data_IF_598429954880
#
_entry.id   IF_598429954880
#
_cell.length_a   1.000
_cell.length_b   1.000
_cell.length_c   1.000
_cell.angle_alpha   90.00
_cell.angle_beta   90.00
_cell.angle_gamma   90.00
#
_symmetry.space_group_name_H-M   'P 1'
#
loop_
_entity.id
_entity.type
_entity.pdbx_description
1 polymer ?
#
# COMPACT_ATOMS: atom_id res chain seq x y z
N UNK A 1 -30.14 35.30 46.40
CA UNK A 1 -31.23 36.13 47.20
C UNK A 1 -30.74 37.33 47.42
N UNK A 2 -31.73 38.56 46.71
CA UNK A 2 -31.86 40.03 46.78
C UNK A 2 -33.26 39.59 47.48
N UNK A 3 -33.67 41.00 48.59
CA UNK A 3 -34.74 41.68 48.24
C UNK A 3 -34.92 42.23 47.06
N UNK A 4 -36.76 42.31 46.89
CA UNK A 4 -37.13 43.60 46.12
C UNK A 4 -36.09 44.51 45.78
N UNK A 5 -35.73 45.11 44.72
CA UNK A 5 -34.72 46.06 44.48
C UNK A 5 -35.47 47.61 45.04
N UNK A 6 -34.65 47.31 46.23
CA UNK A 6 -34.65 48.97 47.23
C UNK A 6 -33.89 49.79 46.57
N UNK A 7 -34.03 50.67 46.27
CA UNK A 7 -33.20 51.82 46.27
C UNK A 7 -32.69 52.52 47.54
N UNK A 8 -31.43 52.89 47.67
CA UNK A 8 -30.89 53.31 48.77
C UNK A 8 -32.09 54.36 49.78
N UNK A 9 -32.55 55.15 49.45
CA UNK A 9 -33.47 55.79 49.70
C UNK A 9 -34.70 55.10 50.41
N UNK A 10 -35.50 53.81 49.49
CA UNK A 10 -36.43 53.22 50.30
C UNK A 10 -36.04 52.40 51.26
N UNK A 11 -34.70 52.17 51.36
CA UNK A 11 -34.42 51.97 52.28
C UNK A 11 -33.92 52.27 53.24
N UNK A 12 -33.60 53.52 53.45
CA UNK A 12 -33.35 54.64 54.50
C UNK A 12 -34.93 54.93 54.91
N UNK A 13 -36.42 54.95 54.28
CA UNK A 13 -37.60 55.35 54.60
C UNK A 13 -37.93 53.80 55.15
N UNK A 14 -38.04 52.38 54.76
CA UNK A 14 -38.42 51.65 55.21
C UNK A 14 -37.47 51.35 57.07
N UNK A 15 -36.51 51.98 57.17
CA UNK A 15 -35.29 51.38 58.27
C UNK A 15 -36.15 52.70 59.37
N UNK A 16 -36.77 54.24 59.01
CA UNK A 16 -36.88 55.00 59.69
C UNK A 16 -38.60 54.74 60.20
N UNK A 17 -39.46 53.99 59.55
CA UNK A 17 -40.81 53.49 59.58
C UNK A 17 -40.73 52.30 60.72
N UNK A 18 -39.58 51.77 60.51
CA UNK A 18 -39.67 50.47 61.40
C UNK A 18 -39.15 51.06 62.93
N UNK A 19 -38.01 51.62 63.19
CA UNK A 19 -37.36 52.46 63.80
C UNK A 19 -38.61 53.04 65.05
N UNK A 20 -39.70 53.98 64.06
CA UNK A 20 -40.55 55.00 64.53
C UNK A 20 -41.61 53.64 65.36
N UNK A 21 -41.49 52.24 64.70
CA UNK A 21 -42.95 51.65 64.97
C UNK A 21 -41.71 50.71 66.70
N UNK A 22 -41.20 50.20 66.28
CA UNK A 22 -40.26 49.73 67.62
C UNK A 22 -39.89 50.59 68.40
N UNK A 23 -40.02 52.30 68.40
CA UNK A 23 -40.10 52.83 69.30
C UNK A 23 -41.42 53.24 70.19
N UNK A 24 -42.77 53.01 69.11
CA UNK A 24 -43.87 52.91 70.11
C UNK A 24 -44.37 52.05 70.13
N UNK A 25 -43.68 50.97 70.22
CA UNK A 25 -44.51 49.25 70.61
C UNK A 25 -43.39 48.34 71.17
N UNK A 26 -42.42 48.63 71.10
CA UNK A 26 -41.34 47.85 71.59
C UNK A 26 -40.60 47.21 70.04
N UNK A 27 -40.38 45.66 70.37
CA UNK A 27 -40.17 44.61 69.84
C UNK A 27 -41.02 44.09 68.87
N UNK A 28 -40.74 43.96 67.31
CA UNK A 28 -41.92 43.66 66.45
C UNK A 28 -41.79 42.89 65.66
N UNK A 29 -42.42 42.61 64.99
CA UNK A 29 -42.65 41.31 64.29
C UNK A 29 -42.51 41.87 62.59
N UNK A 30 -41.77 41.78 61.47
CA UNK A 30 -42.14 41.65 60.64
C UNK A 30 -41.90 40.99 59.07
N UNK A 31 -42.85 40.74 58.41
CA UNK A 31 -42.73 40.09 57.35
C UNK A 31 -42.23 40.49 56.43
N UNK A 32 -40.80 40.02 55.95
CA UNK A 32 -40.47 40.44 54.29
C UNK A 32 -40.19 39.38 53.25
N UNK A 33 -40.75 39.63 52.43
CA UNK A 33 -40.65 39.18 51.20
C UNK A 33 -38.81 38.85 50.33
N UNK A 34 -38.34 37.46 50.43
CA UNK A 34 -37.25 37.95 49.80
C UNK A 34 -37.43 37.01 48.38
N UNK A 35 -36.42 36.86 47.91
CA UNK A 35 -36.46 36.67 46.23
C UNK A 35 -34.98 35.96 45.71
N UNK A 36 -34.88 34.77 45.89
CA UNK A 36 -34.10 33.58 45.07
C UNK A 36 -34.22 33.40 43.70
N UNK A 37 -33.09 33.57 43.09
CA UNK A 37 -33.30 33.85 41.53
C UNK A 37 -35.34 34.14 41.10
N UNK A 38 -35.39 32.77 40.71
CA UNK A 38 -36.98 32.84 40.42
C UNK A 38 -37.93 32.60 41.44
N UNK A 39 -37.72 31.97 42.59
CA UNK A 39 -38.54 31.57 44.10
C UNK A 39 -38.67 32.83 44.70
N UNK A 40 -39.62 33.29 45.05
CA UNK A 40 -39.89 34.19 46.66
C UNK A 40 -40.90 33.58 47.90
N UNK A 41 -40.19 33.83 48.74
CA UNK A 41 -40.45 33.34 50.12
C UNK A 41 -41.05 34.60 51.30
N UNK A 42 -41.85 34.47 52.05
CA UNK A 42 -42.27 35.60 53.12
C UNK A 42 -41.77 35.02 54.30
N UNK A 43 -40.41 36.06 55.28
CA UNK A 43 -40.44 35.30 56.24
C UNK A 43 -40.54 36.66 57.48
N UNK A 44 -41.01 36.17 58.63
CA UNK A 44 -41.21 37.01 59.74
C UNK A 44 -39.79 37.01 60.36
N UNK A 45 -39.13 38.33 60.37
CA UNK A 45 -37.76 38.90 61.24
C UNK A 45 -38.82 39.34 62.42
N UNK A 46 -37.59 39.26 63.48
CA UNK A 46 -37.88 40.42 64.70
C UNK A 46 -37.03 41.94 63.85
N UNK A 47 -38.08 42.46 64.34
CA UNK A 47 -37.06 43.88 64.41
C UNK A 47 -36.63 44.46 66.06
N UNK A 48 -35.85 45.14 66.70
CA UNK A 48 -35.79 45.57 67.89
C UNK A 48 -34.53 46.82 67.67
N UNK A 49 -34.90 47.63 68.73
CA UNK A 49 -33.99 48.24 69.13
C UNK A 49 -32.48 48.05 69.70
N UNK A 50 -31.74 48.65 69.74
CA UNK A 50 -30.21 48.28 70.31
C UNK A 50 -29.17 49.08 70.47
N UNK A 51 -28.34 49.25 71.42
CA UNK A 51 -27.47 50.47 71.55
C UNK A 51 -26.86 51.11 70.89
N UNK A 52 -27.16 50.48 69.46
CA UNK A 52 -26.02 51.29 68.20
C UNK A 52 -27.36 51.10 66.95
N UNK A 53 -28.55 51.11 67.41
CA UNK A 53 -29.78 51.76 66.79
C UNK A 53 -30.15 50.53 66.25
N UNK A 54 -31.07 49.84 64.95
CA UNK A 54 -32.17 49.49 64.53
C UNK A 54 -31.61 48.01 64.51
N UNK A 55 -31.74 47.15 64.81
CA UNK A 55 -31.48 45.94 64.44
C UNK A 55 -32.74 44.34 64.05
N UNK A 56 -32.07 43.90 62.66
CA UNK A 56 -33.20 42.55 62.55
C UNK A 56 -32.57 41.66 63.22
N UNK A 57 -33.40 40.51 63.47
CA UNK A 57 -32.87 39.28 63.95
C UNK A 57 -34.05 37.98 63.39
N UNK A 58 -33.18 36.97 62.89
CA UNK A 58 -33.67 35.77 62.16
C UNK A 58 -33.06 34.27 62.96
N UNK A 59 -33.79 33.84 64.26
CA UNK A 59 -33.47 33.40 64.81
C UNK A 59 -32.35 33.72 65.47
N UNK A 60 -31.26 33.02 65.71
CA UNK A 60 -30.05 33.74 66.86
C UNK A 60 -29.38 34.66 66.19
N UNK A 61 -28.84 35.03 64.82
CA UNK A 61 -28.48 35.77 64.31
C UNK A 61 -28.91 37.36 64.23
N UNK A 62 -28.33 37.67 64.49
CA UNK A 62 -29.10 39.91 64.30
C UNK A 62 -27.77 40.60 63.74
N UNK A 63 -28.24 41.49 63.15
CA UNK A 63 -27.64 42.35 62.31
C UNK A 63 -28.04 44.07 62.54
N UNK A 64 -27.06 44.74 62.70
CA UNK A 64 -27.67 46.46 62.42
C UNK A 64 -28.16 46.44 61.10
N UNK A 65 -29.47 47.63 61.24
CA UNK A 65 -30.04 48.27 59.78
C UNK A 65 -28.98 48.70 59.23
N UNK A 66 -27.98 49.55 59.60
CA UNK A 66 -26.75 50.21 58.78
C UNK A 66 -26.26 49.95 57.69
N UNK A 67 -25.57 48.10 58.49
CA UNK A 67 -24.77 47.36 58.20
C UNK A 67 -25.55 46.58 56.72
N UNK A 68 -26.78 46.97 56.89
CA UNK A 68 -27.32 45.89 55.57
C UNK A 68 -27.48 46.52 54.02
N UNK A 69 -26.61 46.73 53.22
CA UNK A 69 -26.99 46.88 52.43
C UNK A 69 -28.05 45.89 51.70
N UNK A 70 -28.73 46.25 50.73
CA UNK A 70 -30.02 45.42 49.89
C UNK A 70 -29.62 43.90 50.13
N UNK A 71 -29.12 43.89 48.95
CA UNK A 71 -28.76 42.03 48.24
C UNK A 71 -27.13 41.18 49.17
N UNK A 72 -26.03 42.15 49.48
CA UNK A 72 -25.33 41.21 50.17
C UNK A 72 -24.62 40.46 51.55
N UNK A 73 -25.91 41.16 52.50
CA UNK A 73 -25.58 40.68 53.75
C UNK A 73 -26.83 40.20 54.69
N UNK A 74 -28.05 40.71 54.26
CA UNK A 74 -29.35 39.82 54.35
C UNK A 74 -29.10 38.05 53.88
N UNK A 75 -28.35 38.21 52.38
CA UNK A 75 -28.14 36.28 51.95
C UNK A 75 -26.91 35.65 52.85
N UNK A 76 -26.42 37.16 53.83
CA UNK A 76 -25.38 36.70 54.55
C UNK A 76 -25.92 35.76 56.20
N UNK A 77 -27.34 36.01 56.34
CA UNK A 77 -28.03 35.59 57.75
C UNK A 77 -28.52 34.64 57.08
N UNK A 78 -28.40 34.45 55.91
CA UNK A 78 -28.96 32.84 55.56
C UNK A 78 -27.42 31.75 55.38
N UNK A 79 -26.51 31.98 54.87
CA UNK A 79 -25.70 31.76 54.16
C UNK A 79 -24.99 30.44 54.77
N UNK A 80 -25.29 28.93 54.86
CA UNK A 80 -24.64 27.96 55.56
C UNK A 80 -22.98 28.44 55.87
N UNK A 81 -22.39 28.07 56.82
CA UNK A 81 -20.70 28.31 56.61
C UNK A 81 -20.40 27.46 55.99
N UNK A 82 -19.39 27.76 54.96
CA UNK A 82 -18.72 27.61 54.49
C UNK A 82 -18.07 26.70 54.35
N UNK A 83 -17.88 25.18 54.64
CA UNK A 83 -16.45 24.31 54.61
C UNK A 83 -16.60 23.19 53.47
N UNK A 84 -17.64 23.28 52.72
CA UNK A 84 -17.61 22.14 51.75
C UNK A 84 -16.86 22.30 49.90
N UNK A 85 -16.76 23.34 49.85
CA UNK A 85 -16.15 24.00 48.28
C UNK A 85 -15.37 23.36 47.77
N UNK A 86 -14.03 23.39 48.88
CA UNK A 86 -12.67 23.08 48.33
C UNK A 86 -12.70 21.62 48.76
N UNK A 87 -13.48 20.95 49.29
CA UNK A 87 -13.44 19.67 49.49
C UNK A 87 -14.67 18.88 48.77
N UNK A 88 -15.61 19.59 47.96
CA UNK A 88 -16.65 18.66 47.49
C UNK A 88 -16.64 19.22 46.05
N UNK A 89 -16.04 20.37 45.73
CA UNK A 89 -15.94 20.21 44.63
C UNK A 89 -14.34 20.75 44.03
N UNK A 90 -13.80 21.50 44.18
CA UNK A 90 -11.90 21.86 43.60
C UNK A 90 -11.37 20.82 43.67
N UNK A 91 -11.04 20.16 44.79
CA UNK A 91 -10.24 19.12 44.96
C UNK A 91 -10.36 18.05 44.09
N UNK A 92 -11.89 17.05 43.60
CA UNK A 92 -12.10 15.93 42.63
C UNK A 92 -11.80 17.02 41.22
N UNK A 93 -11.98 18.24 41.01
CA UNK A 93 -11.68 18.37 39.68
C UNK A 93 -11.08 18.93 39.42
N UNK A 94 -9.90 19.45 40.23
CA UNK A 94 -8.18 18.92 40.01
C UNK A 94 -7.55 17.87 39.98
N UNK A 95 -8.14 16.70 40.80
CA UNK A 95 -7.98 15.44 40.33
C UNK A 95 -8.12 14.98 39.05
N UNK A 96 -9.48 14.94 38.53
CA UNK A 96 -9.96 14.92 37.41
C UNK A 96 -9.55 15.43 35.95
N UNK A 97 -8.86 17.01 36.35
CA UNK A 97 -7.66 17.88 35.46
C UNK A 97 -6.55 16.96 34.88
N UNK A 98 -5.92 16.31 36.28
CA UNK A 98 -4.37 16.02 36.13
C UNK A 98 -5.01 14.78 35.51
N UNK A 99 -5.69 13.61 36.02
CA UNK A 99 -5.70 12.54 35.46
C UNK A 99 -6.45 12.67 33.79
N UNK A 100 -7.17 13.74 33.21
CA UNK A 100 -7.57 14.02 31.74
C UNK A 100 -5.78 14.47 31.42
N UNK A 101 -5.11 15.37 32.09
CA UNK A 101 -3.67 15.49 31.42
C UNK A 101 -2.64 14.84 31.46
N UNK A 102 -2.63 13.52 31.94
CA UNK A 102 -1.71 12.29 31.62
C UNK A 102 -2.56 11.37 31.06
N UNK A 103 -3.95 11.35 30.35
CA UNK A 103 -4.46 10.50 29.62
C UNK A 103 -4.11 11.43 28.32
N UNK A 104 -4.27 12.81 28.12
CA UNK A 104 -4.13 13.58 27.26
C UNK A 104 -2.66 13.21 26.86
N UNK A 105 -1.50 12.70 27.84
CA UNK A 105 -0.31 12.42 27.70
C UNK A 105 0.22 11.34 26.98
N UNK A 106 -0.14 10.14 27.29
CA UNK A 106 -0.45 8.86 27.00
C UNK A 106 -0.89 8.93 25.26
N UNK A 107 -2.45 9.55 25.01
CA UNK A 107 -3.03 9.45 23.91
C UNK A 107 -1.72 10.21 23.19
N UNK A 108 -1.21 10.90 23.41
CA UNK A 108 -0.61 12.10 21.99
C UNK A 108 1.16 11.26 21.91
N UNK A 109 1.28 10.53 23.31
CA UNK A 109 2.52 9.70 22.88
C UNK A 109 2.13 8.89 22.12
N UNK A 110 0.99 7.68 21.94
CA UNK A 110 1.28 6.53 21.47
C UNK A 110 0.52 6.95 19.91
N UNK A 111 -0.15 8.27 19.83
CA UNK A 111 -0.47 8.76 18.63
C UNK A 111 1.00 9.30 17.70
N UNK A 112 2.17 9.90 17.80
CA UNK A 112 3.39 9.75 17.80
C UNK A 112 3.98 8.41 17.49
N UNK A 113 3.99 7.90 18.27
CA UNK A 113 4.34 6.18 17.60
C UNK A 113 3.99 5.63 16.59
N UNK A 114 2.53 5.49 16.60
CA UNK A 114 1.55 5.12 15.15
C UNK A 114 2.02 5.95 14.29
N UNK A 115 2.66 7.06 14.26
CA UNK A 115 2.57 8.03 13.40
C UNK A 115 4.14 7.52 12.46
N UNK A 116 4.94 7.39 13.48
CA UNK A 116 6.07 6.80 12.75
C UNK A 116 6.05 5.47 12.60
N UNK A 117 5.29 4.60 13.37
CA UNK A 117 5.06 3.17 12.83
C UNK A 117 4.11 3.48 11.04
N UNK A 118 3.71 4.58 10.55
CA UNK A 118 3.02 4.19 9.91
C UNK A 118 3.71 4.66 8.39
N UNK A 119 4.64 5.23 9.06
CA UNK A 119 5.41 6.66 8.47
C UNK A 119 6.56 5.37 7.27
N UNK A 120 6.80 4.47 8.60
CA UNK A 120 7.58 3.12 8.53
C UNK A 120 7.11 2.33 7.34
N UNK A 121 6.16 1.51 7.58
CA UNK A 121 5.29 0.81 6.75
C UNK A 121 5.31 1.63 5.18
N UNK A 122 4.93 2.82 5.13
CA UNK A 122 4.37 3.46 3.99
C UNK A 122 5.92 3.62 3.01
N UNK A 123 6.83 3.72 3.75
CA UNK A 123 8.11 4.11 2.96
C UNK A 123 8.99 2.19 2.72
N UNK A 124 8.92 1.28 3.79
CA UNK A 124 8.56 -0.10 3.17
C UNK A 124 8.28 -1.01 1.92
N UNK A 125 6.63 0.08 2.07
CA UNK A 125 5.81 -0.89 0.66
C UNK A 125 6.71 -0.05 -0.75
N UNK A 126 7.22 1.55 -0.03
CA UNK A 126 6.97 1.96 -1.43
C UNK A 126 8.78 1.75 -2.21
N UNK A 127 9.35 1.64 -1.17
CA UNK A 127 10.91 0.63 -1.63
C UNK A 127 10.71 -0.82 -2.16
N UNK A 128 9.96 -1.33 -1.62
CA UNK A 128 9.41 -2.91 -2.24
C UNK A 128 9.43 -2.69 -3.69
N UNK A 129 7.60 -1.86 -3.65
CA UNK A 129 7.59 -0.99 -5.49
C UNK A 129 8.40 -1.00 -6.05
N UNK A 130 8.92 -0.29 -5.92
CA UNK A 130 10.73 0.45 -6.69
C UNK A 130 11.73 -1.02 -6.99
N UNK A 131 11.82 -1.51 -5.77
CA UNK A 131 12.24 -2.76 -6.04
C UNK A 131 11.61 -3.24 -7.24
N UNK A 132 10.77 -4.22 -6.92
CA UNK A 132 10.02 -4.84 -8.01
C UNK A 132 9.34 -4.19 -9.77
N UNK A 133 9.36 -3.05 -9.42
CA UNK A 133 9.59 -2.58 -10.96
C UNK A 133 10.63 -2.07 -11.53
N UNK A 134 11.97 -2.43 -10.81
CA UNK A 134 13.49 -2.71 -11.33
C UNK A 134 13.90 -3.76 -12.27
N UNK A 135 13.10 -4.89 -11.13
CA UNK A 135 12.95 -6.47 -11.35
C UNK A 135 12.32 -6.61 -12.72
N UNK A 136 10.91 -6.06 -13.20
CA UNK A 136 10.37 -6.03 -13.95
C UNK A 136 11.00 -5.76 -15.01
N UNK A 137 11.56 -4.10 -14.87
CA UNK A 137 11.97 -3.40 -16.34
C UNK A 137 13.61 -4.40 -16.42
N UNK A 138 14.03 -5.19 -16.10
CA UNK A 138 15.45 -6.11 -16.20
C UNK A 138 15.26 -7.34 -16.74
N UNK A 139 13.68 -7.80 -16.17
CA UNK A 139 13.37 -9.23 -16.91
C UNK A 139 12.83 -8.17 -18.35
N UNK A 140 11.99 -7.67 -18.52
CA UNK A 140 11.93 -7.34 -19.78
C UNK A 140 12.96 -6.85 -20.30
N UNK A 141 13.77 -6.39 -20.25
CA UNK A 141 15.19 -6.14 -21.49
C UNK A 141 15.84 -7.41 -21.55
N UNK A 142 15.76 -8.46 -20.40
CA UNK A 142 16.66 -9.97 -20.86
C UNK A 142 15.43 -10.80 -21.77
N UNK A 143 14.40 -10.74 -21.54
CA UNK A 143 13.54 -10.98 -22.78
C UNK A 143 13.42 -10.34 -23.75
N UNK A 144 13.51 -9.55 -24.19
CA UNK A 144 13.83 -8.90 -25.41
C UNK A 144 15.17 -9.37 -26.07
N UNK A 145 16.66 -8.81 -25.68
CA UNK A 145 17.48 -9.70 -25.67
C UNK A 145 17.02 -11.13 -26.24
N UNK A 146 16.60 -12.25 -25.27
CA UNK A 146 16.29 -13.13 -25.96
C UNK A 146 15.77 -13.72 -26.94
N UNK A 147 14.69 -12.69 -27.26
CA UNK A 147 13.65 -13.25 -28.40
C UNK A 147 14.76 -12.41 -29.63
N UNK A 148 15.26 -11.13 -29.67
CA UNK A 148 16.01 -10.72 -30.61
C UNK A 148 17.02 -11.92 -31.11
N UNK A 149 18.37 -12.47 -29.87
CA UNK A 149 18.84 -13.84 -30.49
C UNK A 149 18.21 -15.23 -30.77
N UNK A 150 17.10 -15.57 -30.51
CA UNK A 150 16.54 -16.63 -31.56
C UNK A 150 16.29 -16.13 -32.63
N UNK A 151 15.13 -14.99 -32.91
CA UNK A 151 15.37 -14.41 -34.37
C UNK A 151 16.39 -14.61 -35.24
N UNK A 152 17.67 -13.76 -35.03
CA UNK A 152 18.79 -14.35 -35.13
C UNK A 152 19.28 -15.45 -35.76
N UNK A 153 19.07 -16.08 -34.45
CA UNK A 153 19.21 -17.87 -34.79
C UNK A 153 18.08 -18.52 -35.82
N UNK A 154 17.37 -18.22 -35.57
CA UNK A 154 16.16 -18.36 -36.61
C UNK A 154 16.83 -18.42 -38.17
N UNK A 155 17.11 -16.98 -38.41
CA UNK A 155 17.61 -16.48 -39.83
C UNK A 155 18.98 -17.22 -40.07
N UNK A 156 20.15 -17.32 -39.21
CA UNK A 156 20.59 -18.52 -39.94
C UNK A 156 20.62 -19.69 -40.06
N UNK A 157 19.93 -20.18 -39.43
CA UNK A 157 19.32 -21.83 -40.03
C UNK A 157 18.58 -21.61 -41.12
N UNK A 158 17.92 -20.87 -41.69
CA UNK A 158 17.36 -20.62 -43.05
C UNK A 158 18.42 -21.22 -44.65
N UNK A 159 19.66 -20.15 -44.42
CA UNK A 159 20.36 -20.62 -44.97
C UNK A 159 21.02 -22.12 -45.46
N UNK A 160 21.24 -22.58 -44.49
CA UNK A 160 21.85 -23.99 -44.56
C UNK A 160 20.51 -25.36 -44.65
N UNK A 161 19.91 -25.11 -43.97
CA UNK A 161 18.42 -25.65 -44.01
C UNK A 161 17.83 -25.78 -45.76
N UNK A 162 17.88 -24.32 -46.65
CA UNK A 162 17.59 -24.41 -48.20
C UNK A 162 18.86 -24.94 -49.14
N UNK A 163 20.34 -24.76 -48.33
CA UNK A 163 21.19 -25.49 -49.14
C UNK A 163 21.54 -27.48 -49.03
N UNK A 164 21.12 -27.95 -47.69
CA UNK A 164 20.36 -28.88 -47.93
C UNK A 164 19.37 -29.22 -48.76
N UNK A 165 18.20 -28.57 -48.55
CA UNK A 165 16.54 -28.84 -49.65
C UNK A 165 17.97 -29.22 -50.78
N UNK A 166 18.82 -28.06 -51.49
CA UNK A 166 18.79 -28.31 -52.80
C UNK A 166 19.90 -29.08 -53.37
N UNK A 167 20.77 -29.40 -51.97
CA UNK A 167 21.71 -30.54 -51.67
C UNK A 167 20.74 -32.38 -52.06
N UNK A 168 20.05 -32.12 -51.53
CA UNK A 168 19.42 -33.44 -51.26
C UNK A 168 18.47 -33.40 -53.09
N UNK A 169 18.03 -32.73 -53.50
CA UNK A 169 17.10 -32.47 -54.88
C UNK A 169 18.56 -32.87 -56.06
N UNK A 170 19.75 -32.55 -55.86
CA UNK A 170 20.85 -32.79 -56.62
C UNK A 170 21.31 -34.51 -56.57
N UNK A 171 21.00 -35.16 -55.21
CA UNK A 171 21.36 -36.35 -54.80
C UNK A 171 20.65 -37.18 -55.43
N UNK A 172 18.68 -36.77 -55.81
CA UNK A 172 17.78 -37.12 -56.20
C UNK A 172 18.04 -37.70 -57.91
N UNK A 173 18.75 -36.26 -58.77
CA UNK A 173 19.11 -36.84 -59.71
C UNK A 173 20.31 -37.32 -60.04
N UNK A 174 20.77 -37.10 -59.45
CA UNK A 174 21.94 -38.58 -59.93
C UNK A 174 21.40 -40.10 -59.45
N UNK A 175 20.93 -40.04 -58.22
CA UNK A 175 20.49 -41.40 -58.40
C UNK A 175 19.68 -41.60 -59.46
N UNK A 176 18.94 -41.29 -59.99
CA UNK A 176 18.22 -41.36 -61.04
C UNK A 176 18.80 -41.57 -62.36
N UNK A 177 19.99 -40.44 -62.46
CA UNK A 177 21.03 -41.04 -63.84
C UNK A 177 21.82 -42.19 -63.43
N UNK A 178 22.15 -42.27 -62.41
CA UNK A 178 22.88 -43.85 -62.44
C UNK A 178 21.97 -45.26 -62.50
N UNK A 179 20.60 -45.04 -61.71
CA UNK A 179 19.82 -45.95 -62.34
C UNK A 179 19.54 -46.33 -63.99
N UNK A 180 19.31 -45.40 -65.25
CA UNK A 180 19.31 -44.70 -66.16
C UNK A 180 20.46 -45.56 -66.84
N UNK A 181 21.69 -44.99 -66.62
CA UNK A 181 23.24 -45.66 -67.03
C UNK A 181 23.36 -47.00 -66.84
N UNK A 182 22.62 -47.15 -65.42
CA UNK A 182 23.29 -49.06 -65.11
C UNK A 182 22.00 -50.01 -65.84
N UNK A 183 20.87 -49.21 -66.39
CA UNK A 183 19.69 -49.81 -67.18
C UNK A 183 20.61 -49.78 -68.61
N UNK A 184 21.21 -49.06 -69.21
CA UNK A 184 21.77 -49.01 -70.39
C UNK A 184 22.74 -49.93 -70.17
N UNK A 185 23.66 -50.18 -69.62
CA UNK A 185 24.69 -51.33 -69.70
C UNK A 185 24.41 -52.65 -69.04
N UNK A 186 23.46 -52.99 -68.78
CA UNK A 186 22.37 -53.96 -68.49
C UNK A 186 21.95 -54.38 -69.91
N UNK A 187 21.21 -53.53 -70.27
CA UNK A 187 20.87 -53.74 -71.83
C UNK A 187 21.79 -54.28 -72.64
N UNK A 188 22.65 -53.42 -73.03
CA UNK A 188 23.71 -53.34 -73.86
C UNK A 188 24.58 -54.91 -73.61
N UNK A 189 24.50 -55.27 -72.34
CA UNK A 189 25.40 -56.29 -71.86
C UNK A 189 24.24 -57.66 -72.39
N UNK A 190 22.75 -57.83 -72.38
CA UNK A 190 22.38 -58.91 -72.56
C UNK A 190 22.43 -58.55 -73.81
N UNK A 191 22.13 -57.94 -75.06
CA UNK A 191 22.66 -57.45 -76.41
C UNK A 191 23.90 -58.37 -76.75
N UNK A 192 25.01 -58.27 -75.89
CA UNK A 192 25.93 -58.12 -76.31
C UNK A 192 26.15 -60.57 -75.90
N UNK A 193 25.57 -60.35 -74.83
CA UNK A 193 24.99 -62.15 -74.62
C UNK A 193 25.05 -62.69 -75.57
N UNK A 194 23.24 -61.94 -76.29
CA UNK A 194 22.50 -62.66 -77.26
C UNK A 194 23.44 -62.55 -78.40
N UNK A 195 24.32 -61.91 -78.33
CA UNK A 195 24.88 -61.84 -80.44
C UNK A 195 26.06 -62.91 -80.31
N UNK A 196 26.24 -63.01 -78.82
CA UNK A 196 27.76 -64.20 -78.51
C UNK A 196 27.69 -65.28 -79.46
N UNK A 197 26.85 -66.48 -78.94
CA UNK A 197 26.29 -67.77 -79.31
C UNK A 197 26.50 -67.43 -80.95
N UNK A 198 25.74 -66.67 -81.70
CA UNK A 198 25.99 -66.51 -83.45
C UNK A 198 27.38 -66.50 -83.48
N UNK A 199 28.31 -65.27 -83.16
CA UNK A 199 29.90 -65.25 -83.16
C UNK A 199 30.92 -66.77 -83.23
N UNK A 200 30.21 -67.22 -82.21
CA UNK A 200 30.89 -68.26 -81.33
C UNK A 200 30.62 -69.52 -82.86
N UNK A 201 29.50 -69.62 -83.41
CA UNK A 201 28.83 -70.58 -84.28
C UNK A 201 29.74 -69.78 -86.23
N UNK A 202 30.22 -68.92 -86.09
CA UNK A 202 30.37 -68.37 -86.94
C UNK A 202 32.02 -68.50 -87.25
N UNK A 203 33.16 -68.46 -85.92
CA UNK A 203 33.97 -69.34 -85.35
C UNK A 203 34.08 -70.67 -85.44
N UNK A 204 32.90 -71.62 -85.02
CA UNK A 204 33.11 -72.86 -85.13
C UNK A 204 33.08 -73.58 -86.29
N UNK A 205 32.55 -72.72 -87.86
CA UNK A 205 32.14 -73.12 -88.74
C UNK A 205 33.61 -72.82 -89.49
N UNK A 206 34.61 -72.15 -89.03
CA UNK A 206 35.83 -71.92 -89.82
C UNK A 206 36.64 -73.08 -89.16
N UNK A 207 36.75 -73.61 -87.80
CA UNK A 207 37.84 -74.72 -87.70
C UNK A 207 38.02 -75.97 -88.50
N UNK A 208 36.76 -76.15 -89.03
CA UNK A 208 36.99 -77.91 -90.61
C UNK A 208 37.52 -76.75 -91.32
N UNK A 209 38.26 -76.30 -91.57
CA UNK A 209 39.28 -75.72 -92.53
C UNK A 209 40.54 -76.32 -92.64
N UNK A 210 41.22 -76.87 -93.40
CA UNK A 210 42.79 -77.28 -92.89
C UNK A 210 43.56 -76.21 -93.17
N UNK A 211 44.38 -75.57 -91.95
CA UNK A 211 45.31 -74.81 -91.86
C UNK A 211 46.06 -75.33 -93.49
N UNK A 212 46.37 -74.60 -94.59
CA UNK A 212 47.07 -74.67 -95.78
C UNK A 212 47.97 -73.80 -95.11
N UNK A 213 49.46 -74.18 -94.89
CA UNK A 213 50.55 -73.29 -94.52
C UNK A 213 51.23 -72.63 -95.64
N UNK A 214 51.28 -71.45 -94.85
CA UNK A 214 51.67 -69.77 -95.62
C UNK A 214 51.85 -69.01 -94.58
N UNK A 215 53.49 -69.64 -94.27
CA UNK A 215 54.46 -68.85 -93.15
C UNK A 215 54.73 -67.12 -94.55
N UNK A 216 54.77 -66.03 -94.23
CA UNK A 216 55.27 -65.13 -94.30
C UNK A 216 56.87 -65.05 -93.60
N UNK A 217 57.71 -65.10 -93.98
CA UNK A 217 59.36 -64.68 -92.98
C UNK A 217 59.85 -63.41 -92.45
N UNK A 218 60.15 -63.82 -91.63
CA UNK A 218 60.75 -62.74 -90.91
C UNK A 218 61.76 -61.12 -91.11
N UNK A 219 61.08 -60.55 -91.39
CA UNK A 219 62.31 -59.18 -91.16
C UNK A 219 62.53 -58.78 -89.86
N UNK A 220 64.18 -59.41 -89.09
CA UNK A 220 64.58 -58.80 -88.19
C UNK A 220 64.97 -57.57 -88.19
N UNK A 221 64.44 -56.69 -86.59
CA UNK A 221 65.00 -55.66 -86.69
C UNK A 221 65.61 -55.70 -85.12
N UNK A 222 66.57 -55.41 -85.24
CA UNK A 222 67.68 -55.45 -84.32
C UNK A 222 67.47 -54.30 -83.54
N UNK A 223 67.53 -54.12 -82.62
CA UNK A 223 67.62 -53.11 -81.41
C UNK A 223 68.27 -53.36 -80.31
N UNK A 224 69.74 -52.46 -80.00
CA UNK A 224 70.81 -52.56 -79.48
C UNK A 224 70.65 -51.16 -78.89
N UNK A 225 69.96 -52.11 -77.14
CA UNK A 225 70.05 -51.00 -75.94
C UNK A 225 71.28 -50.77 -75.72
N UNK A 226 71.67 -49.29 -75.60
CA UNK A 226 72.85 -48.71 -74.91
C UNK A 226 72.28 -48.01 -73.60
N UNK A 227 72.97 -48.60 -72.70
CA UNK A 227 72.95 -48.00 -71.10
C UNK A 227 73.54 -47.56 -70.94
N UNK A 228 73.78 -45.88 -70.95
CA UNK A 228 74.68 -45.09 -70.22
C UNK A 228 74.45 -44.41 -69.03
N UNK A 229 75.72 -44.72 -67.78
CA UNK A 229 75.22 -44.16 -66.59
C UNK A 229 75.08 -42.60 -66.38
#
# INVERSE_FOLDING_TARGET
MALVPYTHSEWCDIGARLWDMVCQCGETQVQMTFINGNQMSDETLTVAASSTGLCLFHGPISKAWQDSTPIGHIANLRAPQIPNLETQALLPAMGAARELGHQQGLITAERKRLNIDYANAVADVQNRNDQLNSQVEEAHINLSVRESNIAGAGDHVLEPQQQLEAAHAQLREREFNLGRLTGQLQEREARHNAQQPARDAETAGRDEAPLLDTLPTMAYLHYRIKRIS
#
